data_IF_873381429761
#
_entry.id   IF_873381429761
#
_cell.length_a   1.000
_cell.length_b   1.000
_cell.length_c   1.000
_cell.angle_alpha   90.00
_cell.angle_beta   90.00
_cell.angle_gamma   90.00
#
_symmetry.space_group_name_H-M   'P 1'
#
loop_
_entity.id
_entity.type
_entity.pdbx_description
1 polymer ?
#
# COMPACT_ATOMS: atom_id res chain seq x y z
N UNK A 1 -13.92 -4.25 -8.23
CA UNK A 1 -13.18 -3.22 -7.67
C UNK A 1 -12.22 -3.20 -9.45
N UNK A 2 -12.15 -1.70 -9.86
CA UNK A 2 -11.54 -1.59 -11.01
C UNK A 2 -10.36 -1.94 -11.10
N UNK A 3 -10.07 -2.32 -12.01
CA UNK A 3 -8.20 -3.54 -12.34
C UNK A 3 -7.40 -2.36 -11.95
N UNK A 4 -6.10 -2.26 -11.29
CA UNK A 4 -5.28 -1.46 -11.33
C UNK A 4 -4.90 -0.66 -12.58
N UNK A 5 -4.90 -1.73 -13.60
CA UNK A 5 -4.56 -0.85 -15.54
C UNK A 5 -5.63 0.42 -15.58
N UNK A 6 -6.76 0.44 -14.96
CA UNK A 6 -7.88 1.66 -15.28
C UNK A 6 -7.41 2.71 -15.09
N UNK A 7 -6.74 2.88 -14.01
CA UNK A 7 -6.12 4.44 -13.43
C UNK A 7 -4.97 4.63 -14.25
N UNK A 8 -3.79 3.74 -14.64
CA UNK A 8 -2.75 4.15 -15.09
C UNK A 8 -1.62 4.13 -14.25
N UNK A 9 -2.03 3.72 -12.74
CA UNK A 9 -1.03 3.57 -12.00
C UNK A 9 0.20 2.01 -12.42
N UNK A 10 1.08 2.77 -12.68
CA UNK A 10 2.36 2.21 -13.32
C UNK A 10 3.09 2.13 -12.53
N UNK A 11 3.92 1.75 -11.92
CA UNK A 11 5.22 1.61 -11.30
C UNK A 11 6.35 1.47 -12.06
N UNK A 12 7.01 2.26 -12.22
CA UNK A 12 8.40 2.39 -13.40
C UNK A 12 9.66 2.67 -12.42
N UNK A 13 10.80 2.35 -13.24
CA UNK A 13 12.03 2.68 -12.28
C UNK A 13 12.59 2.25 -11.17
N UNK A 14 12.75 3.28 -10.26
CA UNK A 14 13.41 3.25 -9.30
C UNK A 14 12.41 2.44 -8.32
N UNK A 15 10.97 2.85 -8.25
CA UNK A 15 9.70 3.02 -7.42
C UNK A 15 9.36 1.74 -7.67
N UNK A 16 9.31 1.11 -8.60
CA UNK A 16 9.20 -0.54 -8.95
C UNK A 16 10.28 -1.40 -8.72
N UNK A 17 11.28 -1.28 -8.40
CA UNK A 17 12.72 -2.15 -8.18
C UNK A 17 12.29 -2.09 -6.39
N UNK A 18 11.80 -0.92 -6.05
CA UNK A 18 11.69 -1.13 -4.26
C UNK A 18 10.15 -1.68 -3.92
N UNK A 19 9.95 -1.38 -4.38
CA UNK A 19 8.48 -2.53 -4.99
C UNK A 19 8.84 -3.64 -4.27
N UNK A 20 9.25 -4.04 -5.67
CA UNK A 20 9.67 -5.95 -5.86
C UNK A 20 10.93 -6.30 -4.80
N UNK A 21 11.50 -5.54 -4.27
CA UNK A 21 12.42 -5.92 -3.25
C UNK A 21 11.71 -6.21 -1.86
N UNK A 22 10.65 -5.11 -1.53
CA UNK A 22 9.65 -4.82 -0.34
C UNK A 22 9.15 -6.16 -0.22
N UNK A 23 8.20 -6.57 -1.59
CA UNK A 23 7.29 -7.76 -1.66
C UNK A 23 8.35 -9.13 -1.49
N UNK A 24 9.40 -9.03 -2.10
CA UNK A 24 10.40 -9.92 -1.56
C UNK A 24 10.52 -10.16 -0.07
N UNK A 25 10.71 -9.08 0.81
CA UNK A 25 11.27 -8.78 1.96
C UNK A 25 10.51 -7.69 2.57
N UNK A 26 9.13 -8.08 3.28
CA UNK A 26 8.33 -7.23 3.56
C UNK A 26 9.39 -6.84 5.06
N UNK A 27 10.04 -5.46 4.88
CA UNK A 27 10.40 -5.12 6.16
C UNK A 27 9.10 -3.93 6.30
N UNK A 28 8.80 -4.73 7.43
CA UNK A 28 7.83 -3.64 8.71
C UNK A 28 8.33 -2.78 9.54
N UNK A 29 8.19 -1.54 9.06
CA UNK A 29 8.49 -0.34 9.94
C UNK A 29 7.62 -0.01 10.90
N UNK A 30 7.49 0.30 11.67
CA UNK A 30 6.70 1.32 12.87
C UNK A 30 6.04 2.23 12.14
N UNK A 31 6.08 3.10 11.59
CA UNK A 31 5.35 4.26 10.43
C UNK A 31 4.59 3.08 9.60
N UNK A 32 4.70 2.26 8.77
CA UNK A 32 3.77 1.54 8.05
C UNK A 32 2.54 0.85 8.90
N UNK A 33 3.26 0.32 10.35
CA UNK A 33 2.47 0.05 11.30
C UNK A 33 1.13 0.76 12.20
N UNK A 34 1.87 2.06 11.82
CA UNK A 34 0.59 3.07 12.62
C UNK A 34 0.15 3.74 10.94
N UNK A 35 0.51 3.69 10.08
CA UNK A 35 -0.49 3.90 8.73
C UNK A 35 -1.24 2.82 8.48
N UNK A 36 -1.49 1.51 8.85
CA UNK A 36 -1.74 0.07 8.76
C UNK A 36 -3.49 0.04 9.78
N UNK A 37 -2.78 1.01 11.26
CA UNK A 37 -4.18 1.08 12.70
C UNK A 37 -4.44 2.38 11.83
N UNK A 38 -4.34 3.59 11.65
CA UNK A 38 -5.26 4.99 11.50
C UNK A 38 -5.81 4.39 10.04
N UNK A 39 -5.59 3.64 8.92
CA UNK A 39 -6.79 3.21 7.61
C UNK A 39 -7.64 2.08 8.10
N UNK A 40 -6.99 1.21 9.22
CA UNK A 40 -8.25 0.75 10.03
C UNK A 40 -8.95 1.51 10.73
N UNK A 41 -8.86 1.98 11.13
CA UNK A 41 -9.99 3.23 12.39
C UNK A 41 -10.85 4.40 10.97
N UNK A 42 -10.09 4.69 9.96
CA UNK A 42 -10.74 4.85 9.06
C UNK A 42 -12.27 4.24 8.23
N UNK A 43 -11.65 3.16 8.02
CA UNK A 43 -12.44 2.36 7.84
C UNK A 43 -13.77 1.76 8.21
N UNK A 44 -13.35 1.86 9.70
CA UNK A 44 -14.20 1.13 10.99
C UNK A 44 -15.40 2.73 11.34
N UNK A 45 -14.56 3.53 11.47
CA UNK A 45 -15.39 4.82 10.97
C UNK A 45 -16.50 5.32 9.87
N UNK A 46 -16.39 4.59 9.02
CA UNK A 46 -17.01 4.82 7.62
C UNK A 46 -17.73 3.31 7.07
N UNK A 47 -17.59 2.79 8.35
CA UNK A 47 -18.35 1.29 8.26
C UNK A 47 -19.24 1.58 9.08
N UNK A 48 -20.40 2.07 8.05
CA UNK A 48 -22.18 2.51 8.37
C UNK A 48 -22.33 3.57 8.58
#
# INVERSE_FOLDING_TARGET
>A
MAKPIEFGLVLEGEDAKEFIKNEKNPVVTDKMVEMFKKAKEIYDKNRF
#
